data_IF_984249166460
#
_entry.id   IF_984249166460
#
_cell.length_a   1.000
_cell.length_b   1.000
_cell.length_c   1.000
_cell.angle_alpha   90.00
_cell.angle_beta   90.00
_cell.angle_gamma   90.00
#
_symmetry.space_group_name_H-M   'P 1'
#
loop_
_entity.id
_entity.type
_entity.pdbx_description
1 polymer ?
#
# COMPACT_ATOMS: atom_id res chain seq x y z
N UNK A 1 -7.36 -26.56 -14.52
CA UNK A 1 -6.39 -25.74 -13.25
C UNK A 1 -6.94 -24.92 -12.60
N UNK A 2 -7.37 -24.76 -11.42
CA UNK A 2 -7.85 -23.55 -10.89
C UNK A 2 -6.43 -22.12 -10.76
N UNK A 3 -6.37 -21.74 -11.20
CA UNK A 3 -5.77 -20.15 -11.20
C UNK A 3 -5.87 -19.65 -9.93
N UNK A 4 -4.23 -19.90 -9.06
CA UNK A 4 -4.26 -18.96 -7.45
C UNK A 4 -4.51 -17.33 -7.77
N UNK A 5 -5.58 -17.10 -6.79
CA UNK A 5 -5.52 -15.40 -6.62
C UNK A 5 -4.67 -14.83 -6.96
N UNK A 6 -3.23 -15.07 -6.14
CA UNK A 6 -1.85 -14.09 -6.27
C UNK A 6 -1.41 -14.45 -8.34
N UNK A 7 -1.96 -15.44 -8.78
CA UNK A 7 -1.39 -15.68 -10.00
C UNK A 7 -2.63 -14.51 -11.03
N UNK A 8 -3.48 -14.22 -11.05
CA UNK A 8 -4.74 -13.79 -11.23
C UNK A 8 -4.53 -12.29 -11.40
N UNK A 9 -4.01 -11.65 -9.88
CA UNK A 9 -3.46 -10.25 -9.74
C UNK A 9 -2.28 -10.05 -10.41
N UNK A 10 -1.59 -10.87 -10.08
CA UNK A 10 -0.07 -10.61 -10.87
C UNK A 10 -0.30 -10.35 -12.98
N UNK A 11 -1.59 -10.49 -13.20
CA UNK A 11 -1.88 -11.19 -14.69
C UNK A 11 -2.47 -9.96 -14.82
N UNK A 12 -3.81 -8.97 -13.92
CA UNK A 12 -4.05 -7.75 -14.11
C UNK A 12 -3.32 -6.78 -14.06
N UNK A 13 -2.29 -6.67 -12.88
CA UNK A 13 -1.29 -5.60 -12.57
C UNK A 13 -0.20 -5.79 -13.73
N UNK A 14 0.05 -6.55 -14.88
CA UNK A 14 0.98 -6.94 -15.67
C UNK A 14 0.13 -5.58 -16.77
N UNK A 15 -0.87 -7.00 -17.15
CA UNK A 15 -1.83 -6.16 -18.03
C UNK A 15 -2.18 -4.39 -17.96
N UNK A 16 -2.24 -3.94 -16.67
CA UNK A 16 -2.53 -2.31 -16.19
C UNK A 16 -1.07 -1.85 -16.56
N UNK A 17 -0.11 -2.57 -16.63
CA UNK A 17 1.56 -1.86 -16.92
C UNK A 17 1.61 -1.32 -15.85
N UNK A 18 1.40 -1.21 -14.29
CA UNK A 18 1.27 -0.94 -12.94
C UNK A 18 1.15 0.72 -13.02
N UNK A 19 -0.12 1.08 -13.71
CA UNK A 19 -0.83 2.72 -13.67
C UNK A 19 -0.48 3.01 -12.03
N UNK A 20 -0.38 2.10 -11.10
CA UNK A 20 -1.02 3.14 -9.65
C UNK A 20 0.87 3.22 -9.41
N UNK A 21 1.89 2.95 -9.64
CA UNK A 21 3.24 3.00 -9.95
C UNK A 21 3.68 4.71 -9.65
N UNK A 22 2.91 5.25 -11.08
CA UNK A 22 2.95 6.47 -11.14
C UNK A 22 2.71 7.51 -10.09
N UNK A 23 3.21 9.09 -10.16
CA UNK A 23 3.29 9.23 -8.66
C UNK A 23 3.05 8.52 -7.07
N UNK A 24 3.03 7.79 -6.98
CA UNK A 24 3.09 6.61 -6.09
C UNK A 24 2.92 6.91 -4.70
N UNK A 25 4.35 7.15 -4.35
CA UNK A 25 4.96 7.61 -3.74
C UNK A 25 4.35 6.69 -2.37
N UNK A 26 4.42 5.64 -2.37
CA UNK A 26 3.87 4.67 -1.30
C UNK A 26 4.85 5.01 0.44
N UNK A 27 4.56 5.13 1.33
CA UNK A 27 5.31 5.06 2.85
C UNK A 27 5.93 4.11 2.92
N UNK A 28 7.13 4.29 3.39
CA UNK A 28 7.43 3.43 3.83
C UNK A 28 7.97 2.87 5.58
N UNK A 29 7.40 1.75 6.12
CA UNK A 29 7.75 1.79 7.73
C UNK A 29 9.26 1.53 8.07
N UNK A 30 9.49 1.80 8.97
CA UNK A 30 11.04 1.35 9.34
C UNK A 30 11.27 -0.28 9.35
N UNK A 31 10.26 -1.01 9.67
CA UNK A 31 10.97 -2.22 9.23
C UNK A 31 11.07 -2.39 7.63
N UNK A 32 10.55 -2.14 6.38
CA UNK A 32 10.47 -2.08 5.06
C UNK A 32 12.07 -1.54 4.76
N UNK A 33 12.12 -0.22 5.95
CA UNK A 33 13.33 -0.05 5.39
C UNK A 33 14.44 -0.96 5.79
N UNK A 34 14.65 -1.17 6.92
CA UNK A 34 15.41 -2.34 6.82
C UNK A 34 15.63 -3.47 6.09
N UNK A 35 14.43 -4.51 5.74
CA UNK A 35 14.18 -5.39 4.72
C UNK A 35 14.93 -4.95 3.54
N UNK A 36 14.75 -4.06 3.09
CA UNK A 36 15.36 -3.13 2.01
C UNK A 36 17.02 -3.03 1.93
N UNK A 37 17.36 -2.55 3.14
CA UNK A 37 18.67 -2.39 3.16
C UNK A 37 19.60 -4.20 3.55
N UNK A 38 18.62 -5.00 4.20
CA UNK A 38 18.94 -6.52 4.21
C UNK A 38 19.23 -7.63 3.31
N UNK A 39 18.22 -6.46 2.26
CA UNK A 39 18.20 -7.75 0.92
C UNK A 39 18.95 -6.73 -0.42
N UNK A 40 19.54 -5.49 0.22
CA UNK A 40 20.77 -5.08 -1.02
C UNK A 40 20.30 -3.68 -1.42
N UNK A 41 18.79 -3.52 -1.36
CA UNK A 41 18.68 -2.02 -1.83
C UNK A 41 18.93 -0.94 -1.43
N UNK A 42 19.63 0.15 -2.55
CA UNK A 42 20.23 1.56 -1.90
C UNK A 42 19.05 1.88 -1.16
N UNK A 43 19.38 3.01 -0.20
CA UNK A 43 18.61 3.83 0.53
C UNK A 43 18.77 5.10 -0.01
N UNK A 44 19.24 5.01 -1.43
CA UNK A 44 18.29 6.56 -2.30
C UNK A 44 17.29 6.30 -3.34
N UNK A 45 16.68 4.80 -3.18
CA UNK A 45 15.24 4.58 -3.23
C UNK A 45 14.02 5.22 -2.93
N UNK A 46 14.56 5.74 -1.55
CA UNK A 46 13.61 6.01 -0.59
C UNK A 46 14.30 7.98 -0.52
N UNK A 47 13.06 8.73 0.30
CA UNK A 47 13.29 9.92 0.80
C UNK A 47 12.31 10.72 1.54
N UNK A 48 12.69 11.45 2.30
CA UNK A 48 11.48 12.05 3.36
C UNK A 48 11.35 12.92 2.83
N UNK A 49 9.88 12.95 2.63
CA UNK A 49 8.72 14.58 2.52
C UNK A 49 7.46 14.98 3.06
N UNK A 50 7.68 15.35 4.39
CA UNK A 50 7.13 14.76 5.16
C UNK A 50 6.55 13.82 5.72
N UNK A 51 6.54 12.18 5.50
CA UNK A 51 7.06 11.02 5.67
C UNK A 51 7.84 10.39 4.40
N UNK A 52 8.26 9.33 5.14
CA UNK A 52 9.61 8.30 5.00
C UNK A 52 8.54 7.66 3.71
N UNK A 53 9.26 7.59 2.12
CA UNK A 53 8.60 7.17 0.86
C UNK A 53 9.75 7.01 -0.30
N UNK A 54 8.74 5.91 -0.79
CA UNK A 54 9.51 5.63 -2.41
C UNK A 54 9.88 6.75 -3.03
N UNK A 55 11.23 6.79 -3.65
CA UNK A 55 10.99 8.00 -4.58
C UNK A 55 10.76 7.70 -6.12
N UNK A 56 10.29 8.91 -7.06
CA UNK A 56 9.98 8.44 -8.44
C UNK A 56 11.47 8.80 -9.66
N UNK A 57 11.51 8.55 -10.69
CA UNK A 57 12.30 9.00 -11.49
C UNK A 57 11.54 10.15 -11.88
N UNK A 58 11.71 10.90 -13.00
CA UNK A 58 11.55 12.29 -13.43
C UNK A 58 10.37 12.01 -13.86
N UNK A 59 10.37 10.96 -14.97
CA UNK A 59 9.12 10.68 -15.54
C UNK A 59 7.70 10.31 -14.54
N UNK A 60 7.73 10.44 -13.15
CA UNK A 60 6.83 10.00 -12.04
C UNK A 60 6.64 8.95 -11.96
N UNK A 61 7.42 7.90 -12.82
CA UNK A 61 7.28 6.42 -12.20
C UNK A 61 8.23 6.15 -11.08
N UNK A 62 7.83 5.33 -10.26
CA UNK A 62 8.83 4.88 -8.81
C UNK A 62 9.33 4.18 -9.41
N UNK A 63 10.31 4.46 -8.53
CA UNK A 63 11.83 4.20 -8.49
C UNK A 63 11.74 2.72 -8.89
N UNK A 64 11.28 1.67 -8.34
CA UNK A 64 11.04 0.13 -8.14
C UNK A 64 10.14 -0.22 -9.24
N UNK A 65 9.61 0.65 -10.00
CA UNK A 65 8.86 0.09 -11.43
C UNK A 65 9.75 0.21 -12.81
N UNK A 66 9.71 -1.13 -13.38
CA UNK A 66 10.84 -1.41 -14.77
C UNK A 66 9.92 -2.05 -15.41
N UNK A 67 9.58 -1.78 -16.79
CA UNK A 67 9.16 -2.04 -17.67
C UNK A 67 7.10 -2.88 -16.95
N UNK A 68 7.10 -1.78 -16.26
CA UNK A 68 5.53 -2.48 -15.35
C UNK A 68 5.76 -3.65 -14.71
N UNK A 69 6.90 -3.79 -14.16
CA UNK A 69 7.07 -4.19 -13.09
C UNK A 69 7.99 -4.05 -11.91
N UNK A 70 7.03 -4.69 -10.62
CA UNK A 70 8.30 -3.80 -9.53
C UNK A 70 9.12 -5.16 -9.18
N UNK A 71 10.45 -4.32 -8.80
CA UNK A 71 11.96 -4.75 -8.89
C UNK A 71 11.93 -5.52 -7.48
N UNK A 72 10.98 -4.78 -6.10
CA UNK A 72 10.62 -5.47 -4.88
C UNK A 72 9.40 -6.36 -4.76
N UNK A 73 8.95 -6.88 -5.57
CA UNK A 73 8.08 -7.24 -5.85
C UNK A 73 7.21 -8.00 -4.61
N UNK A 74 8.22 -9.69 -4.30
CA UNK A 74 8.23 -9.75 -3.06
C UNK A 74 8.60 -9.68 -1.75
N UNK A 75 8.76 -7.95 -1.31
CA UNK A 75 9.39 -7.55 -0.26
C UNK A 75 8.30 -5.38 -0.54
N UNK A 76 7.35 -5.56 -1.74
CA UNK A 76 6.99 -4.05 -1.77
C UNK A 76 6.38 -3.75 -0.44
N UNK A 77 6.30 -2.51 -0.81
CA UNK A 77 5.88 -1.07 0.47
C UNK A 77 4.62 -1.96 0.85
N UNK A 78 4.16 -2.06 2.15
CA UNK A 78 2.89 -2.06 2.75
C UNK A 78 1.77 -1.40 1.99
N UNK A 79 1.58 -0.37 1.44
CA UNK A 79 0.57 0.19 1.23
C UNK A 79 -0.11 -0.59 -0.48
N UNK A 80 1.56 -0.75 -1.41
CA UNK A 80 1.26 -1.56 -2.06
C UNK A 80 0.92 -2.93 -2.24
N UNK A 81 1.70 -3.94 -1.01
CA UNK A 81 1.07 -5.12 -0.55
C UNK A 81 -0.66 -5.11 -0.55
N UNK A 82 -1.31 -4.05 0.39
CA UNK A 82 -2.64 -3.45 0.56
C UNK A 82 -3.39 -3.45 -0.80
N UNK A 83 -2.75 -2.93 -1.87
CA UNK A 83 -3.76 -2.46 -3.18
C UNK A 83 -5.40 -3.80 -3.76
N UNK A 84 -6.33 -3.42 -3.62
CA UNK A 84 -6.69 -1.76 -4.48
C UNK A 84 -7.31 -1.06 -3.01
N UNK A 85 -6.57 -1.43 -1.31
CA UNK A 85 -7.67 -1.04 -0.42
C UNK A 85 -6.54 0.10 -0.11
N UNK A 86 -6.90 1.01 0.16
CA UNK A 86 -5.83 2.28 0.95
C UNK A 86 -6.69 2.60 2.19
N UNK A 87 -5.96 4.11 2.48
CA UNK A 87 -6.54 4.10 4.34
C UNK A 87 -6.36 6.03 4.30
N UNK A 88 -6.87 6.16 5.07
CA UNK A 88 -6.67 7.00 6.37
C UNK A 88 -7.01 6.93 7.58
N UNK A 89 -6.16 7.60 8.35
CA UNK A 89 -6.17 7.23 10.15
C UNK A 89 -6.97 8.74 10.67
N UNK A 90 -7.98 8.58 11.41
CA UNK A 90 -8.81 9.60 11.96
C UNK A 90 -8.93 8.73 13.27
N UNK A 91 -9.04 10.04 14.35
CA UNK A 91 -9.54 9.54 15.35
C UNK A 91 -9.01 8.00 16.39
N UNK A 92 -8.08 7.96 16.35
CA UNK A 92 -7.33 6.37 16.31
C UNK A 92 -7.95 5.23 15.90
N UNK A 93 -8.53 5.24 14.33
CA UNK A 93 -8.96 4.70 13.77
C UNK A 93 -8.32 4.48 12.29
N UNK A 94 -8.37 3.48 12.06
CA UNK A 94 -8.08 3.16 10.68
C UNK A 94 -9.07 3.04 9.94
N UNK A 95 -9.32 4.25 8.88
CA UNK A 95 -10.69 3.83 8.03
C UNK A 95 -9.74 2.84 6.38
N UNK A 96 -10.48 1.82 6.26
CA UNK A 96 -9.81 1.68 4.89
C UNK A 96 -11.15 1.47 3.85
N UNK A 97 -10.34 2.21 2.33
CA UNK A 97 -11.03 2.03 1.18
C UNK A 97 -10.51 1.08 0.44
N UNK A 98 -12.02 0.95 -0.37
CA UNK A 98 -11.78 0.36 -1.48
C UNK A 98 -11.60 1.45 -3.10
N UNK A 99 -10.47 0.89 -3.95
CA UNK A 99 -10.68 2.21 -4.76
C UNK A 99 -11.79 1.60 -5.90
N UNK A 100 -12.11 2.47 -6.80
CA UNK A 100 -13.23 2.10 -7.53
C UNK A 100 -12.79 1.40 -8.81
N UNK A 101 -12.98 1.00 -9.70
CA UNK A 101 -12.52 0.02 -10.70
C UNK A 101 -11.82 0.70 -12.33
N UNK A 102 -12.54 2.00 -11.72
CA UNK A 102 -11.94 3.46 -12.70
C UNK A 102 -10.32 3.48 -12.46
N UNK A 103 -10.21 3.33 -11.09
CA UNK A 103 -8.27 3.66 -10.78
C UNK A 103 -8.01 1.88 -10.91
N UNK A 104 -8.60 0.77 -10.55
CA UNK A 104 -7.74 -0.59 -10.25
C UNK A 104 -8.74 -1.38 -10.98
N UNK A 105 -7.98 -2.09 -11.85
CA UNK A 105 -8.94 -3.16 -13.10
C UNK A 105 -8.83 -4.80 -12.19
N UNK A 106 -8.23 -4.75 -10.31
CA UNK A 106 -8.24 -5.46 -10.04
C UNK A 106 -9.70 -5.83 -9.70
N UNK A 107 -10.27 -4.39 -9.07
CA UNK A 107 -11.44 -4.47 -8.11
C UNK A 107 -13.09 -5.08 -8.88
N UNK A 108 -13.28 -5.22 -9.79
CA UNK A 108 -14.28 -6.31 -10.82
C UNK A 108 -14.04 -7.44 -10.35
N UNK A 109 -12.81 -8.12 -10.27
CA UNK A 109 -12.51 -9.47 -10.28
C UNK A 109 -12.16 -9.74 -8.66
N UNK A 110 -11.95 -8.95 -7.78
CA UNK A 110 -12.14 -8.91 -6.54
C UNK A 110 -13.76 -9.17 -6.21
N UNK A 111 -14.64 -8.20 -6.79
CA UNK A 111 -16.04 -7.90 -6.33
C UNK A 111 -16.49 -9.21 -6.88
N UNK A 112 -16.24 -10.12 -7.83
CA UNK A 112 -16.45 -11.27 -8.36
C UNK A 112 -16.35 -12.60 -7.75
N UNK A 113 -15.50 -12.34 -6.79
CA UNK A 113 -15.05 -13.55 -5.89
C UNK A 113 -14.48 -13.17 -4.56
N UNK A 114 -15.44 -13.70 -3.73
CA UNK A 114 -15.85 -13.53 -2.30
C UNK A 114 -14.71 -14.28 -1.41
N UNK A 115 -13.79 -15.18 -1.65
CA UNK A 115 -13.16 -15.86 -1.29
C UNK A 115 -11.64 -15.12 -1.50
N UNK A 116 -11.57 -14.47 -2.89
CA UNK A 116 -10.51 -13.53 -2.93
C UNK A 116 -10.12 -12.36 -2.55
N UNK A 117 -11.90 -11.37 -2.83
CA UNK A 117 -11.53 -10.39 -1.89
C UNK A 117 -11.50 -10.83 -0.33
N UNK A 118 -12.05 -11.89 0.34
CA UNK A 118 -11.82 -11.88 1.91
C UNK A 118 -10.07 -11.98 2.35
N UNK A 119 -9.14 -12.57 1.42
CA UNK A 119 -8.17 -13.20 1.69
C UNK A 119 -7.72 -11.23 1.50
N UNK A 120 -7.61 -10.83 0.37
CA UNK A 120 -7.04 -9.64 0.08
C UNK A 120 -7.15 -8.62 1.03
N UNK A 121 -8.56 -8.50 1.23
CA UNK A 121 -8.95 -7.33 2.77
C UNK A 121 -8.05 -8.21 3.97
N UNK A 122 -7.64 -9.58 4.17
CA UNK A 122 -7.43 -9.72 5.12
C UNK A 122 -5.69 -9.03 5.34
N UNK A 123 -5.21 -9.55 4.07
CA UNK A 123 -3.47 -8.64 3.99
C UNK A 123 -3.52 -7.09 3.69
N UNK A 124 -4.25 -6.15 3.00
CA UNK A 124 -4.55 -5.43 3.51
C UNK A 124 -4.98 -4.81 4.90
N UNK A 125 -5.67 -5.17 5.86
CA UNK A 125 -5.81 -4.95 7.18
C UNK A 125 -4.55 -5.18 7.97
N UNK A 126 -3.67 -6.44 7.94
CA UNK A 126 -2.30 -6.40 8.22
C UNK A 126 -1.29 -6.10 8.12
N UNK A 127 -1.11 -5.36 6.76
CA UNK A 127 -0.04 -4.56 6.42
C UNK A 127 -0.30 -3.21 6.71
N UNK A 128 -1.58 -2.59 6.57
CA UNK A 128 -2.06 -1.51 6.80
C UNK A 128 -1.75 -0.77 8.15
N UNK A 129 -1.96 -2.14 8.84
CA UNK A 129 -2.05 -1.82 10.80
C UNK A 129 -0.54 -1.63 11.13
N UNK A 130 0.17 -2.78 10.11
CA UNK A 130 1.51 -2.58 10.70
C UNK A 130 2.35 -1.39 10.40
N UNK A 131 1.99 -0.89 9.37
CA UNK A 131 2.41 0.44 8.69
C UNK A 131 2.01 1.17 9.74
N UNK A 132 0.79 1.86 9.93
CA UNK A 132 0.09 2.90 10.89
C UNK A 132 0.45 3.07 11.99
N UNK A 133 0.78 1.48 12.89
CA UNK A 133 1.57 1.65 14.25
C UNK A 133 2.58 1.89 14.60
N UNK A 134 3.37 1.67 12.84
CA UNK A 134 4.94 2.01 13.18
C UNK A 134 5.18 3.70 12.62
N UNK A 135 4.55 4.46 12.31
CA UNK A 135 4.31 5.81 11.46
C UNK A 135 4.46 6.91 12.91
N UNK A 136 4.70 7.66 12.94
CA UNK A 136 4.91 8.90 13.83
C UNK A 136 3.47 9.53 13.55
N UNK A 137 2.43 10.01 14.79
CA UNK A 137 1.45 10.77 14.31
C UNK A 137 1.22 11.84 12.91
N UNK A 138 2.22 12.85 13.25
CA UNK A 138 2.36 13.70 12.16
C UNK A 138 2.79 13.25 10.92
N UNK A 139 3.46 12.08 10.50
CA UNK A 139 3.90 11.76 9.20
C UNK A 139 2.16 11.01 8.84
N UNK A 140 1.76 10.72 9.91
CA UNK A 140 0.19 10.20 9.13
C UNK A 140 -0.31 11.32 9.02
N UNK A 141 -0.57 12.30 10.24
CA UNK A 141 -1.11 13.46 9.35
C UNK A 141 -0.84 14.12 7.75
N UNK A 142 0.34 13.89 7.57
CA UNK A 142 0.78 14.21 5.91
C UNK A 142 0.14 13.17 5.35
N UNK A 143 0.32 12.23 5.24
CA UNK A 143 0.03 10.84 4.63
C UNK A 143 -1.77 11.49 4.07
N UNK A 144 -2.42 11.57 5.46
CA UNK A 144 -4.08 11.78 5.06
C UNK A 144 -4.54 12.68 4.03
N UNK A 145 -3.63 13.90 4.26
CA UNK A 145 -4.05 15.06 3.28
C UNK A 145 -3.79 14.59 1.48
N UNK A 146 -3.78 13.39 1.15
CA UNK A 146 -3.47 13.20 0.15
C UNK A 146 -4.83 12.45 -0.12
N UNK A 147 -5.04 13.47 -1.30
CA UNK A 147 -6.41 13.13 -1.93
C UNK A 147 -6.25 11.40 -2.32
N UNK A 148 -7.24 10.69 -2.29
CA UNK A 148 -7.56 9.40 -2.49
C UNK A 148 -9.23 9.64 -2.77
N UNK A 149 -9.11 10.28 -4.61
CA UNK A 149 -10.60 9.98 -5.03
C UNK A 149 -11.25 8.89 -5.17
N UNK A 150 -12.03 8.18 -6.13
CA UNK A 150 -13.01 8.00 -6.09
C UNK A 150 -12.53 6.64 -5.44
N UNK A 151 -12.92 6.03 -4.57
CA UNK A 151 -12.96 5.45 -2.91
C UNK A 151 -13.58 5.21 -2.27
N UNK A 152 -14.31 4.13 -1.77
CA UNK A 152 -15.36 3.73 -0.80
C UNK A 152 -14.90 2.73 0.52
N UNK A 153 -15.58 3.30 1.74
CA UNK A 153 -15.12 2.90 2.51
C UNK A 153 -15.64 1.95 2.79
N UNK A 154 -15.11 0.79 3.42
CA UNK A 154 -15.45 -0.88 3.43
C UNK A 154 -14.90 -0.88 4.76
N UNK A 155 -14.41 -0.32 5.73
CA UNK A 155 -13.73 -1.05 6.81
C UNK A 155 -13.35 0.69 7.69
N UNK A 156 -13.83 0.42 9.27
CA UNK A 156 -13.30 1.13 10.30
C UNK A 156 -12.58 0.19 11.17
N UNK A 157 -11.19 0.37 11.98
CA UNK A 157 -10.63 -0.41 12.70
C UNK A 157 -9.73 0.25 13.80
N UNK A 158 -10.88 0.19 14.52
CA UNK A 158 -9.81 0.42 16.14
C UNK A 158 -8.13 0.18 15.83
N UNK A 159 -7.64 1.18 16.45
CA UNK A 159 -6.06 0.86 16.47
C UNK A 159 -5.52 0.21 17.67
N UNK A 160 -6.40 0.37 18.66
CA UNK A 160 -6.18 0.20 20.13
C UNK A 160 -5.75 1.40 20.98
N UNK A 161 -5.66 1.11 22.09
CA UNK A 161 -4.46 1.77 23.05
C UNK A 161 -3.26 1.38 22.60
N UNK A 162 -2.75 2.87 21.65
CA UNK A 162 -0.94 2.22 21.87
C UNK A 162 -0.13 2.44 22.49
N UNK A 163 0.38 1.62 23.07
CA UNK A 163 1.46 1.56 24.10
C UNK A 163 2.47 2.69 23.64
N UNK A 164 1.90 3.79 24.21
CA UNK A 164 2.56 5.29 25.08
C UNK A 164 1.97 5.89 26.05
N UNK A 165 2.16 4.51 26.82
CA UNK A 165 1.84 4.98 28.64
C UNK A 165 3.52 4.38 28.76
N UNK A 166 4.74 4.98 29.26
CA UNK A 166 6.20 5.04 30.15
C UNK A 166 6.12 6.55 30.68
N UNK A 167 5.93 6.21 31.65
CA UNK A 167 6.43 7.29 32.75
C UNK A 167 7.17 8.04 32.60
#
# INVERSE_FOLDING_TARGET
MMQSFEETAEAICAECGGRCCHEAHPPLSPARLAEFRARGVPISVAEFDGYTRMKSHDDGMCIMCSGGKCRVHAFKPETCVAGPFTFEVQDHTLHLFLKHESICPLVPYLKADGDAYAAQFRIAVKSLMALVRSLPWDELEVINRIPEPDTELVAEIPLGPGGAETE
#
